data_IF_681942114109
#
_entry.id   IF_681942114109
#
_cell.length_a   1.000
_cell.length_b   1.000
_cell.length_c   1.000
_cell.angle_alpha   90.00
_cell.angle_beta   90.00
_cell.angle_gamma   90.00
#
_symmetry.space_group_name_H-M   'P 1'
#
loop_
_entity.id
_entity.type
_entity.pdbx_description
1 polymer ?
#
# COMPACT_ATOMS: atom_id res chain seq x y z
N UNK A 1 12.98 -33.34 -17.19
CA UNK A 1 14.20 -32.67 -15.88
C UNK A 1 14.33 -32.49 -14.71
N UNK A 2 14.14 -33.15 -13.90
CA UNK A 2 14.73 -33.49 -12.08
C UNK A 2 15.38 -31.59 -11.83
N UNK A 3 15.52 -30.52 -11.68
CA UNK A 3 15.77 -29.54 -11.18
C UNK A 3 17.03 -30.36 -9.94
N UNK A 4 18.13 -30.86 -10.30
CA UNK A 4 19.25 -30.82 -8.97
C UNK A 4 18.93 -30.38 -7.47
N UNK A 5 18.51 -30.64 -7.01
CA UNK A 5 18.47 -29.99 -5.04
C UNK A 5 20.26 -29.00 -5.29
N UNK A 6 19.15 -27.75 -4.58
CA UNK A 6 20.55 -27.25 -4.00
C UNK A 6 21.15 -27.44 -2.99
N UNK A 7 21.64 -28.10 -2.19
CA UNK A 7 21.80 -28.73 -0.47
C UNK A 7 22.98 -27.41 -0.11
N UNK A 8 22.17 -26.55 0.34
CA UNK A 8 22.69 -25.75 1.50
C UNK A 8 23.91 -25.47 1.88
N UNK A 9 23.78 -26.77 2.52
CA UNK A 9 25.22 -27.60 3.54
C UNK A 9 26.29 -27.80 2.65
N UNK A 10 25.98 -28.03 1.47
CA UNK A 10 27.28 -28.70 0.45
C UNK A 10 27.51 -26.90 0.07
N UNK A 11 26.72 -25.90 -0.22
CA UNK A 11 26.84 -24.80 -0.98
C UNK A 11 27.86 -23.65 0.34
N UNK A 12 27.47 -23.97 1.39
CA UNK A 12 28.10 -23.58 2.80
C UNK A 12 29.18 -23.82 3.07
N UNK A 13 30.15 -25.38 2.92
CA UNK A 13 31.13 -25.88 2.91
C UNK A 13 31.73 -25.07 1.85
N UNK A 14 31.29 -25.30 0.64
CA UNK A 14 32.17 -24.43 -0.48
C UNK A 14 32.38 -23.21 -0.25
N UNK A 15 31.70 -22.46 0.14
CA UNK A 15 31.90 -20.82 0.33
C UNK A 15 33.09 -20.68 1.73
N UNK A 16 33.12 -21.86 2.48
CA UNK A 16 33.96 -21.75 3.69
C UNK A 16 35.34 -22.29 3.21
N UNK A 17 35.82 -22.73 2.14
CA UNK A 17 36.59 -23.24 1.69
C UNK A 17 37.10 -22.31 0.42
N UNK A 18 36.60 -21.76 0.32
CA UNK A 18 36.91 -20.22 -1.22
C UNK A 18 36.95 -19.26 -0.30
N UNK A 19 36.60 -18.84 1.31
CA UNK A 19 37.03 -17.99 1.95
C UNK A 19 38.54 -18.75 3.08
N UNK A 20 38.77 -19.96 3.30
CA UNK A 20 40.01 -20.56 3.98
C UNK A 20 41.33 -20.27 2.73
N UNK A 21 40.68 -20.28 1.58
CA UNK A 21 42.03 -20.64 0.66
C UNK A 21 42.11 -18.92 0.30
N UNK A 22 41.41 -17.76 0.76
CA UNK A 22 41.66 -16.48 0.67
C UNK A 22 42.95 -15.68 1.07
N UNK A 23 43.35 -16.67 2.73
CA UNK A 23 44.53 -16.11 3.28
C UNK A 23 45.58 -15.71 2.21
N UNK A 24 45.54 -16.67 1.32
CA UNK A 24 46.96 -16.94 0.44
C UNK A 24 46.84 -15.57 -0.46
N UNK A 25 45.68 -15.61 -1.14
CA UNK A 25 45.11 -14.60 -2.07
C UNK A 25 45.75 -13.44 -1.66
N UNK A 26 45.33 -12.42 -0.31
CA UNK A 26 46.04 -11.24 0.81
C UNK A 26 47.19 -11.45 0.80
N UNK A 27 48.29 -12.06 0.60
CA UNK A 27 49.34 -12.23 0.60
C UNK A 27 50.37 -11.61 -0.79
N UNK A 28 49.50 -11.99 -1.69
CA UNK A 28 49.39 -11.33 -3.67
C UNK A 28 49.76 -9.91 -3.55
N UNK A 29 50.37 -9.22 -4.22
CA UNK A 29 50.48 -7.83 -4.90
C UNK A 29 49.61 -7.16 -5.39
N UNK A 30 48.95 -8.17 -6.40
CA UNK A 30 48.12 -7.88 -7.07
C UNK A 30 46.34 -7.35 -7.17
N UNK A 31 46.20 -6.32 -6.88
CA UNK A 31 44.61 -5.49 -6.38
C UNK A 31 43.66 -6.85 -7.29
N UNK A 32 43.57 -6.76 -8.77
CA UNK A 32 42.85 -7.27 -9.80
C UNK A 32 42.81 -8.86 -9.31
N UNK A 33 43.69 -9.81 -8.86
CA UNK A 33 43.66 -10.60 -8.53
C UNK A 33 43.08 -11.34 -7.84
N UNK A 34 42.90 -10.17 -6.54
CA UNK A 34 42.40 -10.13 -5.03
C UNK A 34 40.62 -9.99 -5.23
N UNK A 35 40.73 -8.97 -6.25
CA UNK A 35 38.86 -8.74 -6.40
C UNK A 35 38.37 -10.26 -7.49
N UNK A 36 39.17 -10.56 -7.88
CA UNK A 36 38.67 -12.01 -9.07
C UNK A 36 38.72 -13.11 -7.82
N UNK A 37 39.30 -13.13 -6.99
CA UNK A 37 39.07 -14.50 -6.13
C UNK A 37 38.06 -14.44 -5.47
N UNK A 38 37.32 -13.23 -4.83
CA UNK A 38 36.11 -12.77 -4.44
C UNK A 38 35.01 -13.09 -5.35
N UNK A 39 35.01 -13.59 -6.36
CA UNK A 39 33.85 -13.64 -7.29
C UNK A 39 33.04 -14.98 -7.25
N UNK A 40 33.97 -15.84 -7.04
CA UNK A 40 33.24 -17.31 -6.74
C UNK A 40 32.75 -17.17 -5.07
N UNK A 41 33.56 -16.70 -4.53
CA UNK A 41 32.51 -16.51 -2.87
C UNK A 41 31.38 -15.83 -2.99
N UNK A 42 31.11 -14.87 -3.42
CA UNK A 42 30.03 -14.02 -3.91
C UNK A 42 28.93 -14.71 -4.70
N UNK A 43 29.67 -15.41 -5.42
CA UNK A 43 28.65 -16.11 -6.89
C UNK A 43 27.97 -17.49 -5.80
N UNK A 44 28.84 -18.34 -4.59
CA UNK A 44 28.04 -19.29 -3.94
C UNK A 44 27.23 -18.41 -2.77
N UNK A 45 27.72 -17.32 -2.37
CA UNK A 45 26.88 -16.71 -1.19
C UNK A 45 25.46 -16.39 -1.87
N UNK A 46 25.52 -16.10 -2.87
CA UNK A 46 24.26 -15.65 -3.52
C UNK A 46 23.54 -17.32 -3.89
N UNK A 47 24.08 -18.48 -4.43
CA UNK A 47 23.30 -20.02 -4.30
C UNK A 47 22.36 -20.34 -3.40
N UNK A 48 23.92 -20.13 -1.88
CA UNK A 48 23.14 -20.24 -1.04
C UNK A 48 22.21 -19.57 -0.55
N UNK A 49 21.92 -17.83 -0.57
CA UNK A 49 20.67 -17.42 -0.50
C UNK A 49 19.45 -17.98 -1.45
N UNK A 50 19.89 -18.25 -2.40
CA UNK A 50 18.82 -19.42 -3.29
C UNK A 50 18.36 -20.51 -2.66
N UNK A 51 19.17 -21.46 -2.07
CA UNK A 51 18.63 -22.90 -1.54
C UNK A 51 18.51 -22.74 -0.58
N UNK A 52 17.68 -21.56 0.27
CA UNK A 52 17.32 -21.40 1.17
C UNK A 52 15.67 -21.35 1.11
N UNK A 53 15.12 -21.25 -0.07
CA UNK A 53 14.04 -21.97 -0.28
C UNK A 53 13.84 -22.44 -1.33
N UNK A 54 12.56 -23.45 -1.14
CA UNK A 54 11.77 -24.85 -1.26
C UNK A 54 11.41 -24.47 -2.81
N UNK A 55 12.12 -25.51 -3.61
CA UNK A 55 12.49 -25.56 -5.02
C UNK A 55 10.63 -25.68 -6.04
N UNK A 56 9.84 -25.86 -4.85
CA UNK A 56 8.40 -26.76 -5.86
C UNK A 56 7.80 -25.19 -5.93
N UNK A 57 8.18 -24.26 -5.53
CA UNK A 57 7.29 -23.06 -5.35
C UNK A 57 7.76 -21.75 -5.94
N UNK A 58 9.09 -21.37 -6.45
CA UNK A 58 9.46 -20.16 -7.15
C UNK A 58 11.01 -20.17 -8.15
N UNK A 59 10.37 -20.05 -9.28
CA UNK A 59 11.36 -20.44 -10.32
C UNK A 59 12.19 -19.10 -10.77
N UNK A 60 11.86 -17.87 -10.28
CA UNK A 60 12.70 -16.69 -10.51
C UNK A 60 13.09 -16.06 -9.38
N UNK A 61 13.72 -14.40 -9.64
CA UNK A 61 14.35 -13.98 -8.33
C UNK A 61 13.21 -12.87 -7.84
N UNK A 62 12.39 -12.74 -9.02
CA UNK A 62 10.71 -11.80 -8.16
C UNK A 62 9.95 -13.02 -7.66
N UNK A 63 9.39 -14.34 -7.81
CA UNK A 63 9.29 -14.98 -7.36
C UNK A 63 9.40 -15.20 -6.29
N UNK A 64 10.60 -15.66 -5.80
CA UNK A 64 11.28 -15.72 -4.53
C UNK A 64 11.17 -14.69 -3.23
N UNK A 65 11.19 -13.18 -4.12
CA UNK A 65 10.74 -11.99 -3.80
C UNK A 65 9.18 -12.00 -3.17
N UNK A 66 8.89 -12.39 -3.97
CA UNK A 66 6.96 -12.07 -3.45
C UNK A 66 6.71 -13.77 -2.83
N UNK A 67 7.50 -14.71 -2.50
CA UNK A 67 7.11 -16.28 -1.54
C UNK A 67 7.49 -15.49 -0.45
N UNK A 68 8.80 -14.36 -0.10
CA UNK A 68 8.76 -14.29 1.16
C UNK A 68 8.44 -13.39 1.68
N UNK A 69 7.73 -12.26 0.55
CA UNK A 69 6.79 -11.28 1.58
C UNK A 69 5.01 -11.83 2.04
N UNK A 70 4.80 -12.73 1.45
CA UNK A 70 3.52 -13.68 1.29
C UNK A 70 3.74 -14.64 2.94
N UNK A 71 4.87 -14.64 2.97
CA UNK A 71 5.43 -15.75 4.19
C UNK A 71 5.32 -14.88 5.24
N UNK A 72 5.67 -13.37 4.86
CA UNK A 72 6.21 -12.78 6.30
C UNK A 72 5.59 -11.05 6.15
N UNK A 73 4.12 -11.46 5.95
CA UNK A 73 2.90 -10.56 5.77
C UNK A 73 3.01 -9.20 7.03
N UNK A 74 3.26 -8.55 6.84
CA UNK A 74 3.26 -6.95 7.62
C UNK A 74 4.48 -7.19 8.76
N UNK A 75 5.32 -8.17 8.48
CA UNK A 75 6.68 -7.81 8.56
C UNK A 75 7.67 -6.50 7.80
N UNK A 76 8.56 -6.07 8.13
CA UNK A 76 9.18 -4.77 7.90
C UNK A 76 10.37 -5.68 7.29
N UNK A 77 10.91 -6.08 5.98
CA UNK A 77 11.86 -6.58 5.36
C UNK A 77 12.68 -5.63 4.77
N UNK A 78 13.72 -6.13 5.42
CA UNK A 78 15.01 -4.92 4.25
C UNK A 78 15.64 -5.13 3.06
N UNK A 79 16.01 -4.14 2.40
CA UNK A 79 16.89 -4.58 1.45
C UNK A 79 17.75 -5.39 1.05
N UNK A 80 18.52 -5.90 2.31
CA UNK A 80 20.11 -6.67 2.49
C UNK A 80 19.33 -8.12 2.15
N UNK A 81 17.73 -8.18 3.04
CA UNK A 81 17.07 -9.73 3.41
C UNK A 81 16.76 -9.86 2.01
N UNK A 82 16.20 -9.15 0.69
CA UNK A 82 15.46 -9.27 -0.40
C UNK A 82 17.09 -9.31 -1.55
N UNK A 83 18.20 -9.25 -1.06
CA UNK A 83 19.29 -9.31 -2.00
C UNK A 83 19.95 -10.75 -1.75
N UNK A 84 19.66 -11.17 -0.59
CA UNK A 84 20.04 -12.63 -0.33
C UNK A 84 18.66 -13.65 -0.48
N UNK A 85 17.73 -13.20 -0.34
CA UNK A 85 16.40 -14.36 -0.43
C UNK A 85 16.46 -14.15 -2.46
N UNK A 86 16.15 -13.27 -2.88
CA UNK A 86 16.49 -13.10 -4.40
C UNK A 86 17.91 -13.66 -5.06
N UNK A 87 19.26 -13.19 -4.58
CA UNK A 87 19.90 -13.81 -5.22
C UNK A 87 20.61 -12.87 -5.82
N UNK A 88 19.73 -11.47 -6.10
CA UNK A 88 20.50 -10.57 -7.04
C UNK A 88 20.62 -8.87 -6.39
N UNK A 89 21.22 -8.56 -7.11
CA UNK A 89 21.31 -7.08 -6.53
C UNK A 89 20.04 -5.94 -6.87
N UNK A 90 19.21 -6.14 -8.25
CA UNK A 90 19.11 -5.32 -8.38
C UNK A 90 17.03 -5.87 -8.20
N UNK A 91 17.35 -5.94 -6.97
CA UNK A 91 15.59 -6.99 -5.87
C UNK A 91 15.15 -5.71 -5.93
N UNK A 92 15.49 -4.42 -5.73
CA UNK A 92 14.84 -2.99 -6.07
C UNK A 92 13.90 -3.22 -7.21
N UNK A 93 14.76 -3.42 -8.85
CA UNK A 93 13.64 -3.42 -9.37
C UNK A 93 12.59 -4.57 -9.53
N UNK A 94 12.96 -5.78 -9.11
CA UNK A 94 11.48 -6.82 -8.95
C UNK A 94 10.67 -6.38 -8.04
N UNK A 95 10.81 -5.67 -6.98
CA UNK A 95 9.62 -5.21 -6.06
C UNK A 95 9.14 -4.45 -6.80
N UNK A 96 9.49 -3.00 -8.03
CA UNK A 96 9.01 -1.87 -8.67
C UNK A 96 7.95 -2.81 -9.38
N UNK A 97 8.55 -4.05 -9.88
CA UNK A 97 7.53 -4.74 -11.10
C UNK A 97 6.14 -5.32 -10.17
N UNK A 98 6.91 -6.20 -9.22
CA UNK A 98 5.79 -6.93 -8.11
C UNK A 98 4.15 -5.39 -7.57
N UNK A 99 4.81 -4.52 -7.07
CA UNK A 99 4.27 -3.52 -6.91
C UNK A 99 3.20 -2.92 -8.50
N UNK A 100 3.99 -2.69 -9.30
CA UNK A 100 3.16 -2.00 -10.59
C UNK A 100 2.69 -2.61 -11.42
N UNK A 101 3.39 -3.52 -11.78
CA UNK A 101 2.96 -5.50 -13.10
C UNK A 101 1.76 -6.18 -12.42
N UNK A 102 2.12 -6.26 -11.04
CA UNK A 102 1.35 -7.63 -10.40
C UNK A 102 0.71 -7.14 -9.40
N UNK A 103 0.79 -5.86 -9.19
CA UNK A 103 -0.34 -5.29 -7.95
C UNK A 103 -0.34 -5.64 -6.48
N UNK A 104 0.93 -6.23 -6.05
CA UNK A 104 1.20 -6.32 -4.76
C UNK A 104 1.30 -5.11 -3.63
N UNK A 105 0.62 -5.28 -2.87
CA UNK A 105 0.60 -3.91 -2.11
C UNK A 105 1.85 -3.77 -1.20
N UNK A 106 2.78 -3.67 -2.05
CA UNK A 106 4.06 -4.18 -0.89
C UNK A 106 4.21 -1.90 -0.74
N UNK A 107 4.43 -1.51 -0.11
CA UNK A 107 5.05 -0.26 0.55
C UNK A 107 6.65 -0.10 1.11
N UNK A 108 6.98 0.74 0.51
CA UNK A 108 8.58 1.63 1.01
C UNK A 108 8.43 2.05 2.37
N UNK A 109 9.57 2.19 3.38
CA UNK A 109 9.42 2.60 5.00
C UNK A 109 9.04 4.25 4.29
N UNK A 110 9.73 5.47 2.96
CA UNK A 110 9.36 6.35 3.07
C UNK A 110 7.74 6.32 2.89
N UNK A 111 7.15 5.75 1.80
CA UNK A 111 5.76 6.04 1.48
C UNK A 111 4.85 5.45 3.12
N UNK A 112 5.67 4.43 3.38
CA UNK A 112 4.78 4.00 5.26
C UNK A 112 5.31 5.57 6.12
N UNK A 113 6.04 6.32 6.55
CA UNK A 113 6.61 7.08 6.93
C UNK A 113 5.50 8.34 6.96
N UNK A 114 5.37 8.87 5.38
CA UNK A 114 4.47 9.91 4.74
C UNK A 114 2.71 9.05 5.24
N UNK A 115 2.64 8.06 5.00
CA UNK A 115 0.93 7.15 5.44
C UNK A 115 0.51 7.72 7.26
N UNK A 116 1.88 7.23 7.55
CA UNK A 116 1.65 7.05 9.43
C UNK A 116 1.72 8.54 9.68
N UNK A 117 2.15 9.59 9.23
CA UNK A 117 1.87 11.17 9.60
C UNK A 117 0.71 11.80 9.54
N UNK A 118 -0.30 11.11 8.60
CA UNK A 118 -1.48 11.54 8.41
C UNK A 118 -2.42 10.41 9.22
N UNK A 119 -2.47 9.43 10.00
CA UNK A 119 -2.99 8.77 10.21
C UNK A 119 -3.25 6.63 9.67
N UNK A 120 -2.83 7.09 8.66
CA UNK A 120 -3.49 6.09 7.21
C UNK A 120 -2.65 4.60 7.35
N UNK A 121 -1.75 4.92 8.48
CA UNK A 121 -0.68 2.93 8.74
C UNK A 121 -0.78 2.83 10.08
N UNK A 122 -2.38 2.31 10.71
CA UNK A 122 -1.90 1.94 12.04
C UNK A 122 -1.62 0.23 11.98
N UNK A 123 -0.41 -0.01 11.68
CA UNK A 123 0.14 -0.86 12.51
C UNK A 123 0.74 -1.06 13.43
N UNK A 124 -0.07 -2.01 14.79
CA UNK A 124 0.83 -2.13 15.88
C UNK A 124 2.02 -2.40 16.33
N UNK A 125 2.46 -3.24 15.70
CA UNK A 125 3.82 -4.00 15.49
C UNK A 125 4.67 -3.27 15.10
N UNK A 126 4.64 -2.16 14.20
CA UNK A 126 5.84 -1.46 13.36
C UNK A 126 6.03 -0.07 13.80
N UNK A 127 7.13 0.21 14.50
CA UNK A 127 7.80 1.86 14.49
C UNK A 127 8.42 1.65 12.89
N UNK A 128 6.91 2.71 12.40
CA UNK A 128 7.01 3.11 11.16
C UNK A 128 8.37 3.88 10.94
N UNK A 129 8.77 4.61 12.12
CA UNK A 129 9.88 6.24 12.12
C UNK A 129 10.74 5.39 11.82
N UNK A 130 11.18 4.45 11.95
CA UNK A 130 12.79 3.20 12.15
C UNK A 130 13.20 2.97 10.52
N UNK A 131 12.13 3.41 10.21
CA UNK A 131 11.72 2.13 8.89
C UNK A 131 13.17 3.22 8.22
N UNK A 132 13.68 2.19 7.02
CA UNK A 132 14.58 3.03 6.16
C UNK A 132 14.07 3.20 4.72
N UNK A 133 14.58 3.78 3.68
CA UNK A 133 13.97 3.70 1.96
C UNK A 133 13.91 2.50 1.40
N UNK A 134 14.79 1.66 1.59
CA UNK A 134 14.77 0.16 1.35
C UNK A 134 14.13 -0.64 2.60
N UNK A 135 13.55 -0.38 3.54
CA UNK A 135 12.45 -1.42 3.53
C UNK A 135 11.44 -1.41 3.27
N UNK A 136 10.47 -2.56 3.56
CA UNK A 136 9.52 -2.88 2.56
C UNK A 136 7.98 -3.66 3.29
N UNK A 137 7.26 -3.33 3.30
CA UNK A 137 6.25 -4.21 4.21
C UNK A 137 4.95 -4.66 3.07
N UNK A 138 4.46 -5.88 3.18
CA UNK A 138 3.11 -6.39 2.47
C UNK A 138 2.38 -5.32 3.09
N UNK A 139 1.06 -5.33 2.85
CA UNK A 139 0.39 -4.95 3.46
C UNK A 139 -1.45 -5.92 3.00
N UNK A 140 -0.98 -6.18 2.10
CA UNK A 140 -2.02 -7.90 1.40
C UNK A 140 -1.46 -8.62 0.88
N UNK A 141 -1.98 -9.71 1.45
CA UNK A 141 -1.68 -10.96 0.50
C UNK A 141 -2.26 -11.68 -0.58
N UNK A 142 -3.37 -10.07 -0.97
CA UNK A 142 -4.41 -10.81 -2.47
C UNK A 142 -3.44 -10.01 -3.47
N UNK A 143 -3.29 -10.16 -4.62
CA UNK A 143 -2.84 -9.77 -6.26
C UNK A 143 -4.08 -8.74 -6.40
N UNK A 144 -3.63 -7.59 -6.81
CA UNK A 144 -4.57 -6.54 -7.56
C UNK A 144 -3.87 -6.66 -9.50
N UNK A 145 -5.02 -7.97 -10.22
CA UNK A 145 -4.69 -8.22 -11.12
C UNK A 145 -4.84 -6.78 -12.38
N UNK A 146 -5.41 -5.49 -11.75
CA UNK A 146 -5.58 -4.63 -12.51
C UNK A 146 -4.66 -3.31 -12.80
N UNK A 147 -3.64 -3.65 -11.60
CA UNK A 147 -2.33 -2.57 -11.19
C UNK A 147 -1.47 -1.92 -12.39
N UNK A 148 -1.62 -3.77 -13.23
CA UNK A 148 -0.71 -2.88 -15.02
C UNK A 148 -1.91 -1.90 -15.62
N UNK A 149 -2.80 -1.74 -15.59
CA UNK A 149 -3.84 -1.36 -16.32
C UNK A 149 -3.71 0.43 -15.56
N UNK A 150 -4.25 0.50 -14.15
CA UNK A 150 -4.02 1.52 -13.54
C UNK A 150 -2.75 2.15 -13.64
N UNK A 151 -1.10 1.49 -13.60
CA UNK A 151 -0.43 1.80 -13.50
C UNK A 151 -0.13 2.60 -15.14
N UNK A 152 -0.85 2.91 -16.01
CA UNK A 152 -0.80 3.64 -17.05
C UNK A 152 -1.49 4.87 -17.32
N UNK A 153 -3.06 4.93 -16.69
CA UNK A 153 -3.45 5.86 -16.22
C UNK A 153 -2.48 6.72 -15.12
N UNK A 154 -1.86 6.40 -14.17
CA UNK A 154 -1.04 6.74 -13.49
C UNK A 154 -0.05 7.57 -13.86
N UNK A 155 0.76 6.85 -14.53
CA UNK A 155 1.98 7.64 -15.95
C UNK A 155 1.17 8.53 -16.72
N UNK A 156 0.41 8.43 -17.37
CA UNK A 156 -0.22 9.93 -18.11
C UNK A 156 -0.46 10.44 -17.24
N UNK A 157 -1.28 10.46 -16.02
CA UNK A 157 -1.91 12.05 -15.23
C UNK A 157 -0.46 12.47 -14.35
N UNK A 158 0.36 11.29 -14.25
CA UNK A 158 1.85 12.14 -13.52
C UNK A 158 2.17 13.07 -14.00
N UNK A 159 2.69 12.90 -15.56
CA UNK A 159 2.98 13.63 -16.60
C UNK A 159 2.54 15.52 -16.96
N UNK A 160 0.85 15.82 -16.68
CA UNK A 160 0.37 16.58 -16.88
C UNK A 160 1.23 17.68 -16.23
N UNK A 161 0.75 18.68 -16.32
CA UNK A 161 1.57 20.35 -15.66
C UNK A 161 0.53 20.67 -14.68
N UNK A 162 -0.23 19.92 -13.72
CA UNK A 162 -1.36 19.92 -12.79
C UNK A 162 -0.50 20.12 -11.28
N UNK A 163 -1.18 20.80 -10.45
CA UNK A 163 -0.64 20.59 -8.79
C UNK A 163 -1.20 19.37 -8.59
N UNK A 164 -0.54 18.69 -7.89
CA UNK A 164 -0.36 17.61 -7.17
C UNK A 164 -1.81 16.64 -6.27
N UNK A 165 -2.77 17.88 -5.91
CA UNK A 165 -4.06 17.62 -5.49
C UNK A 165 -5.00 17.05 -6.83
N UNK A 166 -4.31 17.82 -7.37
CA UNK A 166 -5.45 17.98 -8.81
C UNK A 166 -4.98 16.84 -9.59
N UNK A 167 -3.84 15.79 -9.34
CA UNK A 167 -3.16 14.91 -10.42
C UNK A 167 -3.87 13.87 -8.86
N UNK A 168 -4.00 13.82 -7.80
CA UNK A 168 -4.16 12.81 -7.12
C UNK A 168 -6.04 12.84 -7.41
N UNK A 169 -6.98 13.53 -7.82
CA UNK A 169 -8.33 13.85 -7.19
C UNK A 169 -8.46 12.86 -8.96
N UNK A 170 -8.04 13.40 -9.85
CA UNK A 170 -8.09 12.86 -11.30
C UNK A 170 -7.75 11.60 -11.28
N UNK A 171 -6.49 10.92 -10.60
CA UNK A 171 -6.09 9.32 -10.60
C UNK A 171 -7.86 8.55 -9.75
N UNK A 172 -8.20 9.09 -8.77
CA UNK A 172 -8.91 8.71 -8.30
C UNK A 172 -10.13 8.72 -9.06
N UNK A 173 -10.58 9.67 -9.75
CA UNK A 173 -11.81 9.82 -10.49
C UNK A 173 -11.65 8.84 -11.83
N UNK A 174 -10.49 8.64 -12.43
CA UNK A 174 -10.68 7.42 -13.29
C UNK A 174 -10.36 5.88 -12.99
N UNK A 175 -10.36 5.95 -11.29
CA UNK A 175 -10.79 4.58 -10.40
C UNK A 175 -11.62 4.40 -9.64
N UNK A 176 -12.75 5.04 -9.98
CA UNK A 176 -14.14 5.33 -8.88
C UNK A 176 -14.48 4.02 -8.67
N UNK A 177 -14.62 3.53 -6.94
CA UNK A 177 -14.73 2.20 -6.69
C UNK A 177 -14.05 1.37 -6.58
N UNK A 178 -12.89 1.22 -7.04
CA UNK A 178 -11.19 0.47 -6.89
C UNK A 178 -10.77 0.97 -6.04
N UNK A 179 -10.14 -0.15 -5.60
CA UNK A 179 -9.12 0.05 -4.91
C UNK A 179 -7.85 0.90 -5.05
N UNK A 180 -6.92 1.81 -4.93
CA UNK A 180 -5.84 2.29 -5.44
C UNK A 180 -4.93 2.21 -4.26
N UNK A 181 -3.64 2.34 -3.85
CA UNK A 181 -2.41 1.78 -3.39
C UNK A 181 -1.64 3.18 -2.83
N UNK A 182 -1.13 3.63 -1.76
CA UNK A 182 -0.45 5.08 -1.07
C UNK A 182 0.43 4.82 -2.43
N UNK A 183 1.53 3.52 -2.82
CA UNK A 183 2.39 3.69 -3.82
C UNK A 183 1.92 4.67 -5.71
N UNK A 184 0.51 3.80 -5.22
CA UNK A 184 0.34 4.86 -6.52
C UNK A 184 0.11 5.99 -6.65
N UNK A 185 -0.75 6.48 -5.53
CA UNK A 185 -1.04 7.91 -5.34
C UNK A 185 0.65 8.68 -4.90
N UNK A 186 1.84 8.19 -4.50
CA UNK A 186 3.00 8.75 -4.54
C UNK A 186 3.23 8.96 -5.82
N UNK A 187 3.30 7.98 -6.60
CA UNK A 187 3.98 8.00 -7.79
C UNK A 187 3.39 9.03 -9.01
N UNK A 188 1.80 9.02 -8.55
CA UNK A 188 0.96 10.82 -9.81
C UNK A 188 1.44 11.51 -9.09
N UNK A 189 1.97 12.07 -7.33
CA UNK A 189 2.22 13.20 -6.93
C UNK A 189 3.28 13.35 -7.67
N UNK A 190 4.19 12.72 -8.31
CA UNK A 190 5.71 12.71 -8.84
C UNK A 190 6.57 12.77 -7.08
N UNK A 191 6.56 11.53 -6.36
CA UNK A 191 7.16 11.24 -5.29
C UNK A 191 7.30 12.67 -4.14
N UNK A 192 6.32 13.44 -4.30
CA UNK A 192 6.15 14.73 -3.25
C UNK A 192 5.85 13.84 -1.76
N UNK A 193 6.14 14.56 -0.85
CA UNK A 193 6.14 13.59 0.24
C UNK A 193 4.26 14.09 0.58
N UNK A 194 4.09 15.65 0.51
CA UNK A 194 2.46 15.86 0.87
C UNK A 194 1.65 14.78 0.54
N UNK A 195 1.90 14.10 -0.75
CA UNK A 195 0.61 13.31 -1.01
C UNK A 195 -0.12 13.17 -0.12
N UNK A 196 0.49 12.47 1.02
CA UNK A 196 -1.03 11.56 2.06
C UNK A 196 -1.57 12.75 2.43
N UNK A 197 -0.86 13.94 2.91
CA UNK A 197 -1.84 15.12 3.39
C UNK A 197 -3.11 15.39 2.35
N UNK A 198 -2.75 15.89 0.69
CA UNK A 198 -3.61 16.27 0.03
C UNK A 198 -4.57 15.25 -0.35
N UNK A 199 -4.44 13.65 -0.26
CA UNK A 199 -5.71 12.73 0.19
C UNK A 199 -6.48 12.90 1.45
N UNK A 200 -5.98 13.69 2.13
CA UNK A 200 -6.71 13.97 3.55
C UNK A 200 -7.56 15.15 2.93
N UNK A 201 -6.83 16.06 2.01
CA UNK A 201 -7.25 17.21 2.13
C UNK A 201 -8.73 17.06 1.16
N UNK A 202 -8.07 16.12 0.56
CA UNK A 202 -9.32 15.98 -0.55
C UNK A 202 -10.99 15.28 -0.20
N UNK A 203 -10.89 14.46 1.35
CA UNK A 203 -11.92 13.91 1.84
C UNK A 203 -12.48 14.52 3.05
N UNK A 204 -11.40 15.58 3.73
CA UNK A 204 -11.54 16.50 4.56
C UNK A 204 -12.52 17.91 4.38
N UNK A 205 -11.63 18.26 3.47
CA UNK A 205 -11.52 20.32 3.48
C UNK A 205 -12.69 20.41 1.70
N UNK A 206 -12.29 19.09 0.98
CA UNK A 206 -12.99 19.11 -0.10
C UNK A 206 -14.30 18.08 -0.32
N UNK A 207 -14.39 17.70 0.77
CA UNK A 207 -15.56 16.62 0.75
C UNK A 207 -15.61 15.59 -0.49
N UNK A 208 -14.42 14.94 -0.86
CA UNK A 208 -14.75 13.79 -1.84
C UNK A 208 -14.72 12.43 -0.92
N UNK A 209 -15.74 11.13 -1.47
CA UNK A 209 -16.07 10.44 -0.63
C UNK A 209 -15.06 9.60 -0.70
N UNK A 210 -13.67 9.94 -0.40
CA UNK A 210 -12.65 8.67 -0.73
C UNK A 210 -12.23 8.00 0.98
N UNK A 211 -12.23 6.94 0.57
CA UNK A 211 -12.94 6.25 2.16
C UNK A 211 -11.06 5.11 2.38
N UNK A 212 -11.29 5.09 3.60
CA UNK A 212 -9.95 3.87 3.57
C UNK A 212 -10.48 2.73 4.96
N UNK A 213 -9.38 2.04 5.44
CA UNK A 213 -10.02 1.18 6.35
C UNK A 213 -10.35 2.14 7.63
N UNK A 214 -9.69 2.76 8.12
CA UNK A 214 -9.58 3.90 9.08
C UNK A 214 -11.10 4.88 9.30
N UNK A 215 -11.06 5.26 7.86
CA UNK A 215 -11.89 6.23 7.71
C UNK A 215 -13.65 5.99 7.55
N UNK A 216 -13.71 4.93 7.07
CA UNK A 216 -15.06 4.11 6.97
C UNK A 216 -15.36 3.13 6.20
N UNK A 217 -14.27 2.38 5.74
CA UNK A 217 -14.81 0.48 4.62
C UNK A 217 -13.43 -0.03 5.58
N UNK A 218 -14.07 -0.69 6.60
CA UNK A 218 -13.41 -1.53 7.60
C UNK A 218 -13.04 -2.84 6.93
N UNK A 219 -13.86 -3.27 5.49
CA UNK A 219 -13.66 -4.38 4.87
C UNK A 219 -12.47 -4.14 4.28
N UNK A 220 -11.84 -2.99 3.44
CA UNK A 220 -10.32 -2.54 3.14
C UNK A 220 -9.40 -3.46 3.67
N UNK A 221 -8.40 -3.31 2.61
CA UNK A 221 -6.92 -3.74 3.87
C UNK A 221 -6.25 -2.59 4.02
N UNK A 222 -5.17 -2.15 4.81
CA UNK A 222 -4.60 -1.04 5.51
C UNK A 222 -3.90 -0.89 4.21
N UNK A 223 -4.22 0.43 4.09
CA UNK A 223 -2.93 1.01 2.72
C UNK A 223 -4.15 1.28 1.61
N UNK A 224 -5.22 0.58 1.47
CA UNK A 224 -5.88 0.83 0.59
C UNK A 224 -6.85 2.22 0.31
N UNK A 225 -7.12 2.81 -0.11
CA UNK A 225 -7.50 4.09 -0.20
C UNK A 225 -8.83 3.52 -2.17
N UNK A 226 -10.01 4.34 -2.03
CA UNK A 226 -11.41 4.14 -2.36
C UNK A 226 -12.29 5.49 -2.74
N UNK A 227 -12.23 5.75 -3.71
CA UNK A 227 -13.67 6.63 -4.06
C UNK A 227 -14.77 6.54 -4.19
N UNK A 228 -15.35 6.45 -3.77
CA UNK A 228 -17.00 5.72 -3.48
C UNK A 228 -17.66 6.48 -4.46
N UNK A 229 -17.86 7.26 -5.17
CA UNK A 229 -18.18 8.44 -5.64
C UNK A 229 -17.86 9.35 -6.51
N UNK A 230 -18.57 10.21 -7.62
CA UNK A 230 -18.25 11.22 -7.86
C UNK A 230 -19.04 12.48 -7.26
N UNK A 231 -19.44 12.08 -6.21
CA UNK A 231 -20.58 13.18 -5.26
C UNK A 231 -19.86 13.99 -4.41
N UNK A 232 -19.41 14.98 -4.67
CA UNK A 232 -19.04 15.97 -3.78
C UNK A 232 -20.06 16.63 -2.64
N UNK A 233 -19.23 16.35 -1.44
CA UNK A 233 -20.19 16.93 -0.29
C UNK A 233 -20.18 18.62 -0.56
N UNK A 234 -21.41 19.02 -0.12
CA UNK A 234 -21.48 20.47 0.26
C UNK A 234 -20.53 21.15 0.55
N UNK A 235 -20.15 22.38 0.81
CA UNK A 235 -19.03 23.43 1.16
C UNK A 235 -19.26 23.38 2.83
N UNK A 236 -20.34 23.61 3.22
CA UNK A 236 -20.92 23.59 4.39
C UNK A 236 -20.82 22.39 5.47
N UNK A 237 -20.73 21.04 4.75
CA UNK A 237 -20.91 19.77 5.13
C UNK A 237 -19.34 19.14 5.32
N UNK A 238 -17.99 19.71 4.46
CA UNK A 238 -17.05 19.20 4.03
C UNK A 238 -16.49 19.03 5.63
N UNK A 239 -16.25 19.73 6.61
CA UNK A 239 -15.35 19.96 7.50
C UNK A 239 -15.47 18.98 8.83
N UNK A 240 -15.66 17.37 8.47
CA UNK A 240 -16.05 16.27 9.76
C UNK A 240 -14.55 16.01 9.68
N UNK A 241 -14.12 15.89 11.22
CA UNK A 241 -12.75 15.13 11.22
C UNK A 241 -12.84 13.78 10.95
N UNK A 242 -11.54 13.10 10.84
CA UNK A 242 -11.52 11.47 10.41
C UNK A 242 -12.00 11.16 12.27
N UNK A 243 -11.24 11.36 13.23
CA UNK A 243 -11.82 11.01 14.25
C UNK A 243 -13.56 10.93 14.46
N UNK A 244 -13.99 12.05 14.68
CA UNK A 244 -15.24 12.27 14.40
C UNK A 244 -16.81 11.39 13.56
N UNK A 245 -15.78 10.98 12.31
CA UNK A 245 -16.67 10.22 11.17
C UNK A 245 -16.49 8.96 11.87
N UNK A 246 -15.06 8.32 12.50
CA UNK A 246 -14.75 6.96 12.49
C UNK A 246 -15.60 6.65 13.74
N UNK A 247 -15.95 7.80 14.85
CA UNK A 247 -16.33 7.34 15.63
C UNK A 247 -17.91 7.14 15.97
N UNK A 248 -18.81 7.81 15.09
CA UNK A 248 -19.79 7.95 14.26
C UNK A 248 -20.24 6.18 13.70
N UNK A 249 -19.14 5.96 12.86
CA UNK A 249 -19.62 5.04 12.43
C UNK A 249 -19.30 3.53 13.29
N UNK A 250 -18.46 3.61 14.25
CA UNK A 250 -18.53 2.92 14.78
C UNK A 250 -19.66 2.82 15.79
N UNK A 251 -20.30 3.56 16.21
CA UNK A 251 -21.09 3.76 17.13
C UNK A 251 -22.35 2.99 16.24
N UNK A 252 -22.72 3.69 14.55
CA UNK A 252 -23.87 3.00 13.77
C UNK A 252 -23.43 1.66 13.09
N UNK A 253 -21.99 1.29 13.91
CA UNK A 253 -21.95 -0.33 13.43
C UNK A 253 -21.52 -0.67 11.70
N UNK A 254 -21.48 0.75 11.31
CA UNK A 254 -21.14 1.00 10.21
C UNK A 254 -22.53 0.16 8.99
N UNK A 255 -23.51 1.06 9.73
CA UNK A 255 -24.86 0.70 8.74
C UNK A 255 -25.27 1.63 8.72
N UNK A 256 -25.96 1.94 7.71
CA UNK A 256 -27.03 3.01 7.65
C UNK A 256 -28.42 3.24 8.77
N UNK A 257 -28.63 4.05 9.19
CA UNK A 257 -29.73 4.12 10.50
C UNK A 257 -31.05 3.91 10.00
N UNK A 258 -31.10 4.33 8.81
CA UNK A 258 -32.25 4.41 8.46
C UNK A 258 -33.01 2.78 7.86
N UNK A 259 -32.32 2.35 7.11
CA UNK A 259 -32.58 0.70 6.16
C UNK A 259 -31.40 0.11 6.35
N UNK A 260 -30.34 0.25 7.33
CA UNK A 260 -29.99 -0.94 8.03
C UNK A 260 -28.35 -1.80 6.60
N UNK A 261 -28.85 -0.72 5.92
CA UNK A 261 -27.56 -0.87 4.29
C UNK A 261 -25.94 -0.44 5.19
N UNK A 262 -25.58 -1.90 5.02
CA UNK A 262 -23.93 -1.37 5.24
C UNK A 262 -23.40 -1.95 3.67
N UNK A 263 -21.75 -2.21 3.54
CA UNK A 263 -21.17 -2.04 2.64
C UNK A 263 -21.01 -3.69 2.07
N UNK A 264 -21.55 -5.01 2.82
CA UNK A 264 -21.73 -6.15 2.91
C UNK A 264 -22.40 -6.62 1.83
N UNK A 265 -24.22 -5.64 1.94
CA UNK A 265 -24.95 -5.11 0.57
C UNK A 265 -24.33 -4.68 -0.81
N UNK A 266 -22.92 -4.45 -0.45
CA UNK A 266 -22.68 -3.75 -1.91
C UNK A 266 -22.73 -4.66 -3.12
N UNK A 267 -23.30 -4.05 -4.52
CA UNK A 267 -23.39 -4.90 -5.41
C UNK A 267 -23.72 -3.74 -6.53
N UNK A 268 -23.30 -4.29 -7.84
CA UNK A 268 -22.93 -3.55 -9.02
C UNK A 268 -24.03 -2.50 -9.19
N UNK A 269 -25.41 -3.39 -8.93
CA UNK A 269 -26.99 -2.76 -8.99
C UNK A 269 -27.51 -1.71 -7.96
N UNK A 270 -26.73 -1.76 -6.99
CA UNK A 270 -26.84 -1.24 -5.68
C UNK A 270 -25.30 -0.44 -5.10
N UNK A 271 -25.15 0.70 -5.66
CA UNK A 271 -23.76 1.29 -5.68
C UNK A 271 -24.20 2.23 -4.67
N UNK A 272 -24.75 1.87 -3.39
CA UNK A 272 -25.00 2.70 -2.15
C UNK A 272 -23.68 3.01 -1.50
N UNK A 273 -23.56 4.02 -1.07
CA UNK A 273 -21.92 4.08 -0.13
C UNK A 273 -22.73 4.11 1.39
N UNK A 274 -22.37 4.69 2.77
CA UNK A 274 -22.39 5.38 3.88
C UNK A 274 -21.63 6.76 3.51
N UNK A 275 -22.78 7.93 3.90
CA UNK A 275 -22.48 9.19 4.47
C UNK A 275 -22.98 9.57 5.70
N UNK A 276 -22.26 10.63 6.02
CA UNK A 276 -22.47 11.76 7.23
C UNK A 276 -23.57 12.36 7.28
N UNK A 277 -24.66 12.29 7.89
CA UNK A 277 -25.41 13.51 7.87
C UNK A 277 -25.86 14.29 9.17
N UNK A 278 -26.09 15.73 9.34
CA UNK A 278 -26.30 16.00 10.41
C UNK A 278 -27.93 16.37 10.82
N UNK A 279 -28.06 15.57 12.16
CA UNK A 279 -29.37 15.69 12.74
C UNK A 279 -29.84 16.67 12.91
N UNK A 280 -29.27 17.93 12.94
CA UNK A 280 -29.56 19.24 13.02
C UNK A 280 -28.22 19.77 12.06
N UNK A 281 -29.57 20.77 10.88
CA UNK A 281 -28.24 21.18 9.79
C UNK A 281 -27.47 21.84 10.23
N UNK A 282 -26.36 22.09 9.56
CA UNK A 282 -25.24 22.30 9.72
C UNK A 282 -25.92 24.09 9.14
N UNK A 283 -26.43 24.55 8.23
CA UNK A 283 -27.20 25.96 7.73
C UNK A 283 -28.08 26.31 9.36
N UNK A 284 -28.12 25.60 10.11
CA UNK A 284 -28.95 26.05 11.11
C UNK A 284 -28.24 26.07 12.75
N UNK A 285 -26.73 26.06 12.43
CA UNK A 285 -26.09 26.02 13.50
C UNK A 285 -26.13 25.21 14.12
N UNK A 286 -25.52 23.45 13.20
CA UNK A 286 -26.07 22.13 13.82
C UNK A 286 -24.68 21.93 13.55
N UNK A 287 -23.46 21.35 14.77
CA UNK A 287 -22.16 20.94 15.30
C UNK A 287 -21.59 19.96 14.54
N UNK A 288 -20.23 19.69 14.29
CA UNK A 288 -20.03 18.33 13.29
C UNK A 288 -19.32 17.57 15.12
N UNK A 289 -20.59 17.51 15.82
CA UNK A 289 -20.08 16.27 16.88
C UNK A 289 -20.60 15.37 16.49
N UNK A 290 -20.11 14.49 17.62
CA UNK A 290 -20.76 12.76 17.53
C UNK A 290 -22.09 12.83 17.50
N UNK A 291 -23.01 13.14 18.64
CA UNK A 291 -24.16 13.20 18.82
C UNK A 291 -24.87 13.75 17.84
N UNK A 292 -24.62 14.70 16.94
CA UNK A 292 -25.49 15.76 15.77
C UNK A 292 -24.97 14.51 14.85
N UNK A 293 -24.56 14.15 14.15
CA UNK A 293 -24.23 13.19 13.38
C UNK A 293 -24.69 11.63 13.03
N UNK A 294 -25.15 11.51 12.05
CA UNK A 294 -25.97 9.67 12.09
C UNK A 294 -25.01 9.37 10.91
N UNK A 295 -25.15 7.91 10.67
CA UNK A 295 -24.51 7.38 9.67
C UNK A 295 -25.97 6.49 8.42
N UNK A 296 -25.91 7.05 7.41
CA UNK A 296 -26.96 7.30 6.46
C UNK A 296 -26.31 6.62 5.08
N UNK A 297 -27.19 5.78 4.50
CA UNK A 297 -26.27 5.13 2.90
C UNK A 297 -27.19 7.07 1.64
N UNK A 298 -26.54 6.59 0.97
CA UNK A 298 -26.61 7.97 -0.26
C UNK A 298 -28.18 7.79 -0.15
N UNK A 299 -29.04 6.95 -0.78
CA UNK A 299 -30.84 6.53 -0.96
C UNK A 299 -30.83 7.81 0.03
N UNK A 300 -31.07 7.05 1.39
CA UNK A 300 -31.48 7.50 2.48
C UNK A 300 -31.05 9.22 2.75
N UNK A 301 -29.81 9.30 2.54
CA UNK A 301 -29.76 11.20 2.76
C UNK A 301 -30.35 11.80 1.80
N UNK A 302 -30.28 11.36 0.34
CA UNK A 302 -31.19 11.72 -0.16
C UNK A 302 -32.66 11.95 -0.25
N UNK A 303 -33.28 11.12 0.37
CA UNK A 303 -34.21 11.14 1.03
C UNK A 303 -34.74 12.07 2.02
N UNK A 304 -34.09 12.28 3.00
CA UNK A 304 -33.66 12.92 3.59
C UNK A 304 -34.11 14.46 3.52
N UNK A 305 -33.05 14.79 2.76
CA UNK A 305 -32.94 16.09 2.35
C UNK A 305 -34.31 16.77 1.57
N UNK A 306 -34.66 15.66 1.27
CA UNK A 306 -36.01 15.78 -0.35
C UNK A 306 -36.87 16.10 1.30
N UNK A 307 -37.15 15.63 2.12
CA UNK A 307 -38.27 15.86 2.94
C UNK A 307 -38.44 16.79 3.71
N UNK A 308 -36.95 17.59 3.50
CA UNK A 308 -36.68 18.55 4.68
C UNK A 308 -36.86 19.85 3.65
N UNK A 309 -37.39 20.00 2.23
CA UNK A 309 -37.51 21.06 1.35
C UNK A 309 -38.86 20.49 1.34
#
# INVERSE_FOLDING_TARGET
>A
MKKRELDSEAIRKKVKSLIDNFEEELKGKDLRQKVLSLVPVFNHLRELGKSLLSKEDVSSARDRIIFYFKKYPSFVINGDELLVVSGIQEYARRVRELRVQFGWSIISGVTAKEMAAESELPIENIDVNKMKPNDYILLSATQDRDAAHRWNIANEIRKRKDSVRAKILEYFKQNIGNSVTGEELRYVANNKTEWARRVRELRTEFGWPIETKNTGRPDLHVGAYVLESLRQSPEHDRKISDPVRGTVLRRDKYRCVQCDWSHDNWNRSDPRHLELHHKKEHVKGGENTEENLITVCTVCHDEIHRKKK
#
